data_IF_728590578042
#
_entry.id   IF_728590578042
#
_cell.length_a   1.000
_cell.length_b   1.000
_cell.length_c   1.000
_cell.angle_alpha   90.00
_cell.angle_beta   90.00
_cell.angle_gamma   90.00
#
_symmetry.space_group_name_H-M   'P 1'
#
loop_
_entity.id
_entity.type
_entity.pdbx_description
1 polymer ?
#
# COMPACT_ATOMS: atom_id res chain seq x y z
N UNK A 1 -8.88 -22.79 25.34
CA UNK A 1 -7.36 -22.33 25.20
C UNK A 1 -7.23 -22.23 23.57
N UNK A 2 -6.46 -21.32 23.25
CA UNK A 2 -6.30 -21.15 21.36
C UNK A 2 -5.15 -22.53 21.18
N UNK A 3 -5.46 -23.44 20.40
CA UNK A 3 -4.03 -23.93 19.83
C UNK A 3 -2.75 -23.32 19.52
N UNK A 4 -1.46 -23.26 19.06
CA UNK A 4 -0.94 -22.29 17.99
C UNK A 4 -1.85 -22.84 16.70
N UNK A 5 -1.65 -23.85 16.08
CA UNK A 5 -2.33 -24.00 14.88
C UNK A 5 -3.89 -23.14 14.48
N UNK A 6 -4.59 -23.38 15.73
CA UNK A 6 -5.81 -23.23 15.87
C UNK A 6 -5.41 -20.95 15.86
N UNK A 7 -4.40 -20.62 16.70
CA UNK A 7 -4.06 -19.44 16.46
C UNK A 7 -3.48 -18.75 15.41
N UNK A 8 -2.96 -19.25 14.62
CA UNK A 8 -2.65 -19.22 12.70
C UNK A 8 -4.14 -18.88 12.23
N UNK A 9 -3.96 -19.90 12.33
CA UNK A 9 -5.47 -19.66 11.40
C UNK A 9 -6.60 -19.10 11.45
N UNK A 10 -6.57 -18.41 12.46
CA UNK A 10 -7.74 -17.36 13.08
C UNK A 10 -6.77 -16.27 12.84
N UNK A 11 -5.88 -15.71 12.88
CA UNK A 11 -4.95 -15.24 12.47
C UNK A 11 -4.68 -14.71 11.26
N UNK A 12 -4.26 -15.77 9.98
CA UNK A 12 -4.82 -15.12 9.03
C UNK A 12 -5.97 -15.12 8.43
N UNK A 13 -7.43 -15.44 8.97
CA UNK A 13 -8.84 -15.16 8.82
C UNK A 13 -8.94 -13.86 8.73
N UNK A 14 -8.55 -13.34 10.20
CA UNK A 14 -8.65 -12.25 10.74
C UNK A 14 -7.92 -10.98 9.89
N UNK A 15 -7.17 -11.58 9.00
CA UNK A 15 -5.56 -10.59 8.11
C UNK A 15 -6.67 -10.42 7.11
N UNK A 16 -6.99 -11.57 6.42
CA UNK A 16 -8.26 -11.35 5.62
C UNK A 16 -9.35 -10.37 5.82
N UNK A 17 -10.12 -10.73 6.44
CA UNK A 17 -11.17 -9.77 6.88
C UNK A 17 -10.86 -8.85 6.96
N UNK A 18 -9.63 -7.83 7.70
CA UNK A 18 -9.13 -6.27 7.75
C UNK A 18 -9.22 -5.69 6.26
N UNK A 19 -8.96 -5.97 5.37
CA UNK A 19 -8.72 -5.86 3.85
C UNK A 19 -9.98 -5.11 3.73
N UNK A 20 -11.15 -5.53 3.81
CA UNK A 20 -12.47 -5.29 3.36
C UNK A 20 -12.62 -3.74 3.37
N UNK A 21 -12.49 -3.47 4.95
CA UNK A 21 -12.99 -1.69 4.59
C UNK A 21 -11.76 -1.04 4.32
N UNK A 22 -10.51 -1.11 4.25
CA UNK A 22 -9.62 0.00 3.70
C UNK A 22 -9.92 -0.66 2.21
N UNK A 23 -10.14 -0.99 1.66
CA UNK A 23 -10.23 -1.42 0.20
C UNK A 23 -11.78 -0.82 -0.24
N UNK A 24 -12.81 -0.56 0.19
CA UNK A 24 -14.13 -0.04 0.10
C UNK A 24 -13.67 1.35 0.06
N UNK A 25 -12.93 1.91 1.21
CA UNK A 25 -13.06 3.34 1.73
C UNK A 25 -11.85 3.92 0.24
N UNK A 26 -10.49 2.89 -0.30
CA UNK A 26 -9.72 3.76 -1.15
C UNK A 26 -10.58 3.50 -2.36
N UNK A 27 -11.41 2.98 -2.82
CA UNK A 27 -12.00 2.80 -4.06
C UNK A 27 -13.26 3.65 -4.03
N UNK A 28 -14.32 4.27 -2.98
CA UNK A 28 -15.12 5.14 -2.94
C UNK A 28 -14.02 6.32 -2.66
N UNK A 29 -13.23 6.41 -2.32
CA UNK A 29 -12.24 7.92 -2.66
C UNK A 29 -11.45 8.07 -4.01
N UNK A 30 -11.12 6.78 -4.96
CA UNK A 30 -10.91 6.82 -5.83
C UNK A 30 -12.59 7.49 -7.01
N UNK A 31 -13.72 7.14 -6.64
CA UNK A 31 -14.71 7.05 -7.80
C UNK A 31 -15.10 8.40 -7.68
N UNK A 32 -14.92 8.93 -6.43
CA UNK A 32 -15.06 10.62 -5.91
C UNK A 32 -14.03 11.59 -5.87
N UNK A 33 -13.25 11.43 -6.38
CA UNK A 33 -12.29 12.01 -6.64
C UNK A 33 -11.96 12.53 -8.24
N UNK A 34 -12.14 11.31 -9.06
CA UNK A 34 -12.11 11.08 -10.41
C UNK A 34 -13.19 11.31 -10.80
N UNK A 35 -14.25 11.60 -10.50
CA UNK A 35 -15.52 12.24 -10.93
C UNK A 35 -15.36 13.66 -11.19
N UNK A 36 -14.72 14.33 -10.09
CA UNK A 36 -15.00 15.87 -9.67
C UNK A 36 -13.21 16.40 -10.96
N UNK A 37 -12.45 15.68 -10.46
CA UNK A 37 -11.22 16.65 -11.42
C UNK A 37 -10.43 15.25 -12.15
N UNK A 38 -10.99 14.41 -12.53
CA UNK A 38 -10.25 13.07 -13.06
C UNK A 38 -9.17 12.80 -12.25
N UNK A 39 -7.79 11.95 -12.93
CA UNK A 39 -7.12 11.63 -12.26
C UNK A 39 -5.86 12.90 -11.63
N UNK A 40 -6.11 13.93 -11.91
CA UNK A 40 -5.93 14.93 -11.03
C UNK A 40 -6.64 15.10 -9.92
N UNK A 41 -8.15 15.14 -9.90
CA UNK A 41 -8.49 14.86 -8.57
C UNK A 41 -8.18 13.75 -7.85
N UNK A 42 -7.21 12.60 -8.37
CA UNK A 42 -7.16 11.23 -7.48
C UNK A 42 -5.73 11.91 -6.67
N UNK A 43 -5.04 12.26 -7.25
CA UNK A 43 -3.39 13.22 -7.05
C UNK A 43 -3.73 13.82 -5.76
N UNK A 44 -4.61 15.08 -5.70
CA UNK A 44 -5.22 15.60 -4.90
C UNK A 44 -5.67 15.06 -3.38
N UNK A 45 -6.68 14.03 -4.19
CA UNK A 45 -6.43 12.87 -2.49
C UNK A 45 -6.05 12.28 -2.10
N UNK A 46 -4.88 12.27 -2.51
CA UNK A 46 -3.22 11.18 -2.19
C UNK A 46 -2.84 12.52 -1.22
N UNK A 47 -2.19 13.73 -1.95
CA UNK A 47 -2.13 14.59 -0.92
C UNK A 47 -2.60 15.23 -0.06
N UNK A 48 -4.00 14.75 0.16
CA UNK A 48 -5.25 15.26 1.12
C UNK A 48 -4.86 14.01 2.61
N UNK A 49 -4.47 12.58 2.40
CA UNK A 49 -4.31 11.69 3.25
C UNK A 49 -2.88 11.84 3.56
N UNK A 50 -1.60 12.06 2.78
CA UNK A 50 -1.05 12.89 3.36
C UNK A 50 -0.22 14.00 4.39
N UNK A 51 -1.73 14.97 3.84
CA UNK A 51 -1.94 16.55 4.74
C UNK A 51 -1.44 16.06 6.09
N UNK A 52 -2.01 14.31 6.89
CA UNK A 52 -1.26 14.52 8.32
C UNK A 52 -0.30 13.34 8.89
N UNK A 53 0.83 13.19 7.71
CA UNK A 53 1.80 12.55 8.02
C UNK A 53 2.29 12.72 8.82
N UNK A 54 2.79 14.50 9.14
CA UNK A 54 3.76 14.24 10.64
C UNK A 54 3.05 13.86 11.95
N UNK A 55 1.47 14.23 11.99
CA UNK A 55 0.84 13.01 13.45
C UNK A 55 0.95 11.46 13.11
N UNK A 56 0.87 11.25 11.78
CA UNK A 56 0.53 9.48 11.62
C UNK A 56 2.40 9.23 12.30
N UNK A 57 3.50 9.47 11.50
CA UNK A 57 4.60 9.53 11.57
C UNK A 57 4.87 9.56 13.13
N UNK A 58 4.58 10.57 14.11
CA UNK A 58 4.95 10.72 15.49
C UNK A 58 3.80 9.46 16.27
N UNK A 59 2.83 9.32 16.15
CA UNK A 59 2.32 8.02 16.79
C UNK A 59 2.55 6.42 16.05
N UNK A 60 3.60 6.06 15.04
CA UNK A 60 4.14 5.27 14.41
C UNK A 60 5.64 5.08 15.25
N UNK A 61 6.30 6.48 15.36
CA UNK A 61 7.37 6.35 16.11
C UNK A 61 7.42 6.01 17.50
N UNK A 62 6.51 6.15 18.05
CA UNK A 62 6.02 6.36 19.74
C UNK A 62 6.39 4.89 20.05
N UNK A 63 5.69 3.73 18.78
CA UNK A 63 5.57 2.28 19.45
C UNK A 63 7.51 1.65 19.27
N UNK A 64 8.28 1.83 18.80
CA UNK A 64 9.69 1.58 18.92
C UNK A 64 10.38 2.11 20.10
N UNK A 65 10.11 3.59 20.26
CA UNK A 65 10.52 4.25 21.91
C UNK A 65 9.74 3.21 22.52
N UNK A 66 8.24 2.81 23.22
CA UNK A 66 7.49 2.04 24.16
C UNK A 66 8.44 0.78 23.98
N UNK A 67 8.93 0.04 23.00
CA UNK A 67 9.12 -1.40 23.16
C UNK A 67 10.53 -1.56 23.38
N UNK A 68 11.38 -0.52 23.43
CA UNK A 68 13.13 -0.44 23.81
C UNK A 68 12.95 0.01 25.43
N UNK A 69 11.64 0.79 25.88
CA UNK A 69 11.57 1.55 26.62
C UNK A 69 11.43 0.34 27.55
N UNK A 70 10.46 -0.90 27.80
CA UNK A 70 9.82 -2.04 28.15
C UNK A 70 11.30 -2.79 28.31
N UNK A 71 11.53 -3.15 27.41
CA UNK A 71 13.39 -3.83 27.15
C UNK A 71 14.20 -3.28 28.37
N UNK A 72 14.62 -2.16 28.17
CA UNK A 72 15.67 -1.09 29.21
C UNK A 72 15.16 -1.79 30.68
N UNK A 73 13.93 -1.63 30.81
CA UNK A 73 13.31 -2.04 32.57
C UNK A 73 13.18 -3.51 32.53
N UNK A 74 13.46 -4.12 31.78
CA UNK A 74 13.94 -5.56 31.92
C UNK A 74 15.03 -6.41 31.95
N UNK A 75 15.72 -5.63 31.34
CA UNK A 75 17.25 -5.27 31.18
C UNK A 75 18.03 -4.94 32.51
N UNK A 76 17.44 -3.87 33.22
CA UNK A 76 17.79 -2.98 34.57
C UNK A 76 17.08 -3.60 35.71
N UNK A 77 16.34 -4.81 35.93
CA UNK A 77 15.41 -5.53 37.05
C UNK A 77 14.60 -4.34 37.52
N UNK A 78 14.27 -3.46 36.81
CA UNK A 78 13.31 -2.70 37.59
C UNK A 78 11.58 -2.99 37.86
N UNK A 79 11.25 -2.45 39.12
CA UNK A 79 9.93 -3.13 39.13
C UNK A 79 9.01 -3.23 38.51
N UNK A 80 7.95 -4.40 38.70
CA UNK A 80 6.77 -4.47 38.04
C UNK A 80 5.69 -3.88 37.41
N UNK A 81 5.80 -2.75 38.64
CA UNK A 81 5.06 -1.73 37.46
C UNK A 81 5.57 -0.95 36.46
N UNK A 82 6.61 -0.88 36.24
CA UNK A 82 7.49 -0.49 35.13
C UNK A 82 7.14 -0.74 34.10
N UNK A 83 7.18 -2.79 34.14
CA UNK A 83 6.87 -2.99 33.15
C UNK A 83 5.59 -3.30 32.36
N UNK A 84 4.74 -3.17 33.43
CA UNK A 84 3.41 -3.32 33.34
C UNK A 84 3.26 -2.20 32.98
N UNK A 85 3.90 -0.96 32.78
CA UNK A 85 3.63 0.47 32.37
C UNK A 85 4.16 0.42 31.16
N UNK A 86 5.37 0.14 30.67
CA UNK A 86 5.61 -0.14 29.24
C UNK A 86 5.04 -1.43 28.49
N UNK A 87 4.75 -2.70 28.71
CA UNK A 87 3.72 -3.22 27.98
C UNK A 87 2.22 -2.66 27.46
N UNK A 88 1.52 -1.69 28.21
CA UNK A 88 0.91 -1.17 27.76
C UNK A 88 0.95 -0.42 27.10
N UNK A 89 1.98 0.74 26.84
CA UNK A 89 2.65 1.39 26.11
C UNK A 89 2.82 0.95 24.59
N UNK A 90 3.78 -0.70 24.47
CA UNK A 90 3.74 -1.71 23.83
C UNK A 90 2.91 -1.80 22.90
N UNK A 91 1.66 -2.50 23.49
CA UNK A 91 0.72 -2.96 23.10
C UNK A 91 -0.10 -1.86 21.85
N UNK A 92 -0.14 -0.41 22.63
CA UNK A 92 -1.09 0.30 21.90
C UNK A 92 0.53 0.71 20.53
N UNK A 93 1.43 0.88 20.89
CA UNK A 93 2.49 1.16 19.53
C UNK A 93 2.54 -0.14 18.50
N UNK A 94 1.84 -1.37 18.96
CA UNK A 94 1.74 -2.19 17.65
C UNK A 94 0.86 -1.79 16.85
N UNK A 95 -0.41 -1.46 17.58
CA UNK A 95 -1.42 -1.09 17.03
C UNK A 95 -1.24 0.47 16.06
N UNK A 96 -0.58 1.26 16.48
CA UNK A 96 -0.14 2.42 15.89
C UNK A 96 0.36 1.87 14.62
N UNK A 97 1.69 1.07 15.02
CA UNK A 97 2.07 0.67 13.65
C UNK A 97 1.19 -0.31 12.71
N UNK A 98 0.64 -0.31 13.10
CA UNK A 98 -0.29 -1.37 11.94
C UNK A 98 -0.99 -0.16 11.20
N UNK A 99 -1.33 1.13 11.77
CA UNK A 99 -1.91 1.98 11.08
C UNK A 99 -1.18 2.68 10.42
N UNK A 100 0.59 2.81 10.71
CA UNK A 100 1.15 3.62 10.05
C UNK A 100 1.47 2.89 8.27
N UNK A 101 1.05 1.43 8.81
CA UNK A 101 1.58 0.82 7.22
C UNK A 101 0.69 0.60 6.49
N UNK A 102 -1.22 0.96 7.40
CA UNK A 102 -1.85 1.09 6.65
C UNK A 102 -2.05 2.56 5.53
N UNK A 103 -1.88 3.06 6.66
CA UNK A 103 -1.44 4.91 5.84
C UNK A 103 -0.57 4.85 4.66
N UNK A 104 0.71 3.87 4.93
CA UNK A 104 1.59 4.22 3.60
C UNK A 104 0.88 3.36 2.28
N UNK A 105 0.49 2.14 2.93
CA UNK A 105 0.00 1.03 1.70
C UNK A 105 -1.55 2.40 0.61
N UNK A 106 -2.07 2.63 1.31
CA UNK A 106 -3.67 3.95 0.90
C UNK A 106 -2.82 4.52 0.40
N UNK A 107 -1.68 5.48 0.85
CA UNK A 107 -1.33 6.66 0.37
C UNK A 107 -0.68 5.91 -0.90
N UNK A 108 0.48 4.83 -0.90
CA UNK A 108 0.94 4.49 -2.02
C UNK A 108 0.02 3.80 -3.36
N UNK A 109 -1.08 3.31 -3.20
CA UNK A 109 -2.22 3.02 -3.72
C UNK A 109 -2.99 4.14 -4.85
N UNK A 110 -3.03 5.12 -3.81
CA UNK A 110 -3.83 6.25 -4.72
C UNK A 110 -2.64 6.94 -5.34
N UNK A 111 -1.71 7.25 -5.09
CA UNK A 111 -0.65 8.07 -5.94
C UNK A 111 0.33 7.34 -7.24
N UNK A 112 -0.55 5.93 -6.94
CA UNK A 112 0.34 5.04 -7.98
C UNK A 112 -0.56 4.92 -9.43
N UNK A 113 -1.98 4.83 -9.13
CA UNK A 113 -3.31 5.39 -9.84
C UNK A 113 -3.19 6.73 -10.69
N UNK A 114 -2.72 7.41 -9.70
CA UNK A 114 -2.26 9.32 -10.48
C UNK A 114 -1.28 8.87 -11.19
N UNK A 115 -0.57 8.78 -10.81
CA UNK A 115 1.51 8.38 -11.72
C UNK A 115 0.87 7.34 -12.91
N UNK A 116 -0.22 6.39 -12.58
CA UNK A 116 -0.63 5.51 -13.63
C UNK A 116 -1.05 6.23 -15.08
N UNK A 117 -2.01 7.38 -14.59
CA UNK A 117 -2.73 7.90 -15.28
C UNK A 117 -2.11 9.02 -15.85
N UNK A 118 -0.96 9.60 -15.47
CA UNK A 118 -0.13 10.66 -16.00
C UNK A 118 1.03 10.18 -16.94
N UNK A 119 1.70 8.83 -16.36
CA UNK A 119 1.91 8.06 -17.70
C UNK A 119 1.14 7.75 -18.60
N UNK A 120 0.18 7.84 -18.85
CA UNK A 120 -0.61 7.36 -20.01
C UNK A 120 -0.46 8.75 -20.87
N UNK A 121 -0.88 9.55 -20.15
CA UNK A 121 -1.16 10.81 -20.99
C UNK A 121 0.55 11.13 -21.87
N UNK A 122 2.01 11.06 -21.42
CA UNK A 122 3.08 11.17 -21.16
C UNK A 122 3.61 9.75 -22.04
N UNK A 123 3.51 8.82 -22.42
CA UNK A 123 3.49 7.85 -23.51
C UNK A 123 3.05 7.65 -24.39
N UNK A 124 1.36 8.41 -24.65
CA UNK A 124 1.07 8.63 -25.41
C UNK A 124 -0.10 7.51 -26.31
N UNK A 125 -0.69 7.12 -24.48
CA UNK A 125 -1.28 5.90 -24.73
C UNK A 125 -2.22 6.62 -24.80
N UNK A 126 -3.71 6.15 -26.16
CA UNK A 126 -4.72 6.78 -25.99
C UNK A 126 -5.97 5.74 -25.43
N UNK A 127 -5.81 4.51 -25.18
CA UNK A 127 -6.53 3.69 -24.22
C UNK A 127 -5.92 2.34 -24.12
N UNK A 128 -6.29 2.26 -22.20
CA UNK A 128 -5.46 1.00 -21.70
C UNK A 128 -6.85 0.16 -21.93
N UNK A 129 -6.54 -1.01 -22.88
CA UNK A 129 -7.59 -2.16 -22.90
C UNK A 129 -6.98 -3.68 -22.14
N UNK A 130 -7.52 -3.90 -20.97
CA UNK A 130 -7.51 -4.92 -20.71
C UNK A 130 -7.43 -6.22 -21.45
N UNK A 131 -8.26 -6.74 -22.84
CA UNK A 131 -8.40 -7.43 -22.99
C UNK A 131 -7.22 -7.26 -24.27
N UNK A 132 -6.41 -6.38 -24.50
CA UNK A 132 -5.40 -6.74 -25.74
C UNK A 132 -4.01 -7.60 -25.05
N UNK A 133 -3.78 -8.57 -25.52
CA UNK A 133 -2.49 -9.20 -24.93
C UNK A 133 -1.44 -9.01 -24.51
N UNK A 134 -1.00 -7.46 -24.96
CA UNK A 134 0.09 -6.80 -25.02
C UNK A 134 -0.16 -6.02 -23.31
N UNK A 135 -1.18 -5.66 -23.10
CA UNK A 135 -1.47 -5.40 -21.19
C UNK A 135 -1.88 -6.47 -20.42
N UNK A 136 -2.51 -6.93 -21.10
CA UNK A 136 -3.14 -8.16 -20.10
C UNK A 136 -1.79 -9.26 -19.56
N UNK A 137 -1.21 -9.78 -21.06
CA UNK A 137 -0.26 -10.66 -20.52
C UNK A 137 1.31 -10.60 -20.47
N UNK A 138 2.43 -11.66 -19.89
CA UNK A 138 3.53 -11.18 -19.59
C UNK A 138 3.94 -10.95 -20.91
N UNK A 139 4.83 -9.57 -21.13
CA UNK A 139 5.43 -8.94 -22.25
C UNK A 139 6.10 -10.18 -23.34
N UNK A 140 5.16 -11.16 -23.69
CA UNK A 140 5.63 -12.09 -24.65
C UNK A 140 5.37 -11.82 -25.81
N UNK A 141 6.86 -11.29 -27.03
CA UNK A 141 6.77 -11.05 -28.18
C UNK A 141 6.37 -9.72 -28.99
N UNK A 142 6.67 -8.46 -28.93
CA UNK A 142 7.15 -7.57 -29.70
C UNK A 142 8.28 -7.41 -30.28
N UNK A 143 8.35 -8.72 -30.63
CA UNK A 143 10.40 -8.62 -31.79
C UNK A 143 9.92 -7.71 -32.65
N UNK A 144 10.90 -6.94 -33.08
CA UNK A 144 10.63 -5.89 -34.33
C UNK A 144 11.08 -6.94 -35.77
N UNK A 145 10.44 -8.58 -35.96
CA UNK A 145 10.65 -8.82 -37.09
C UNK A 145 9.28 -8.46 -38.56
N UNK A 146 8.56 -8.06 -38.07
CA UNK A 146 7.48 -7.99 -39.04
C UNK A 146 7.78 -6.42 -40.33
N UNK A 147 8.50 -5.48 -39.83
CA UNK A 147 9.43 -4.63 -40.86
C UNK A 147 10.72 -5.47 -41.65
N UNK A 148 11.40 -6.24 -40.91
CA UNK A 148 12.44 -6.81 -41.75
C UNK A 148 12.19 -7.77 -42.63
N UNK A 149 10.99 -8.53 -42.70
CA UNK A 149 10.56 -9.79 -43.75
C UNK A 149 9.80 -8.96 -44.87
N UNK A 150 9.30 -7.79 -44.75
CA UNK A 150 8.60 -6.86 -45.76
C UNK A 150 9.82 -6.63 -47.03
N UNK A 151 11.11 -6.40 -46.16
CA UNK A 151 12.11 -5.62 -47.09
C UNK A 151 12.83 -6.84 -47.85
N UNK A 152 13.00 -8.20 -47.76
CA UNK A 152 13.32 -9.35 -48.36
C UNK A 152 13.05 -9.80 -49.65
N UNK A 153 11.46 -9.48 -49.78
CA UNK A 153 10.83 -9.70 -51.16
C UNK A 153 10.47 -8.41 -52.27
N UNK A 154 11.27 -6.96 -52.03
CA UNK A 154 11.50 -6.12 -52.79
C UNK A 154 12.71 -5.84 -53.32
N UNK A 155 13.11 -7.25 -53.83
CA UNK A 155 14.91 -7.08 -54.39
C UNK A 155 14.34 -7.15 -56.33
N UNK A 156 14.16 -6.16 -56.24
CA UNK A 156 14.36 -6.09 -58.14
C UNK A 156 14.46 -4.74 -58.05
#
# INVERSE_FOLDING_TARGET
KVSAATGIIYGLALGYLSCIIPVLCLAVTVCIAHTIAGMYGVALGALGMLGTLSMGLTIDAYGPISDNAGGIAEMSELGPEVRARTDALDAAGNTTAAIGKGFAIGSAALVSLALFGAYCVRAKVDTVNILDPTHFGPAANTTPQSHCLARKHTGN
#
